data_IF_487325578565
#
_entry.id   IF_487325578565
#
_cell.length_a   1.000
_cell.length_b   1.000
_cell.length_c   1.000
_cell.angle_alpha   90.00
_cell.angle_beta   90.00
_cell.angle_gamma   90.00
#
_symmetry.space_group_name_H-M   'P 1'
#
loop_
_entity.id
_entity.type
_entity.pdbx_description
1 polymer ?
#
# COMPACT_ATOMS: atom_id res chain seq x y z
N UNK A 1 4.29 11.07 13.35
CA UNK A 1 3.25 11.16 13.86
C UNK A 1 2.73 9.45 14.43
N UNK A 2 2.61 9.94 15.80
CA UNK A 2 1.87 8.56 16.77
C UNK A 2 1.50 6.99 16.13
N UNK A 3 0.14 7.86 15.66
CA UNK A 3 -0.63 7.27 15.11
C UNK A 3 -0.13 6.22 13.49
N UNK A 4 0.14 6.28 12.85
CA UNK A 4 0.80 5.30 11.67
C UNK A 4 1.73 4.51 12.27
N UNK A 5 1.97 4.63 13.26
CA UNK A 5 3.40 3.69 14.01
C UNK A 5 2.20 2.77 14.80
N UNK A 6 1.52 3.17 15.64
CA UNK A 6 0.20 2.20 15.99
C UNK A 6 -0.55 1.46 15.32
N UNK A 7 -0.86 2.15 14.09
CA UNK A 7 -2.22 1.60 13.13
C UNK A 7 -0.94 -0.01 12.79
N UNK A 8 -0.01 0.10 12.16
CA UNK A 8 1.16 -0.35 11.76
C UNK A 8 1.07 -1.53 12.49
N UNK A 9 2.06 -1.57 13.89
CA UNK A 9 1.83 -2.43 14.83
C UNK A 9 0.65 -2.93 15.19
N UNK A 10 -0.29 -2.71 14.95
CA UNK A 10 -1.86 -3.34 15.16
C UNK A 10 -2.24 -4.09 13.97
N UNK A 11 -1.81 -3.86 12.81
CA UNK A 11 -2.12 -4.69 12.00
C UNK A 11 -1.32 -5.95 11.97
N UNK A 12 0.24 -5.83 12.26
CA UNK A 12 1.29 -6.72 12.58
C UNK A 12 1.12 -7.54 13.77
N UNK A 13 0.54 -7.08 14.70
CA UNK A 13 -0.11 -7.70 15.68
C UNK A 13 -0.95 -8.98 15.45
N UNK A 14 -2.33 -8.55 15.02
CA UNK A 14 -3.09 -9.52 14.57
C UNK A 14 -3.30 -10.18 13.12
N UNK A 15 -2.02 -9.94 11.85
CA UNK A 15 -1.99 -10.76 10.88
C UNK A 15 -0.26 -10.01 10.64
N UNK A 16 0.10 -11.07 10.91
CA UNK A 16 2.11 -11.19 11.21
C UNK A 16 2.42 -11.51 9.78
N UNK A 17 1.63 -11.97 9.14
CA UNK A 17 1.74 -12.34 7.70
C UNK A 17 2.09 -11.47 6.79
N UNK A 18 1.04 -10.00 7.10
CA UNK A 18 1.31 -8.69 6.38
C UNK A 18 2.20 -8.01 6.67
N UNK A 19 2.80 -8.13 7.67
CA UNK A 19 4.22 -7.40 7.89
C UNK A 19 4.99 -7.23 6.81
N UNK A 20 5.57 -8.23 6.17
CA UNK A 20 5.95 -7.81 5.07
C UNK A 20 5.66 -7.51 3.70
N UNK A 21 4.38 -7.51 3.65
CA UNK A 21 3.89 -6.54 2.45
C UNK A 21 3.60 -5.11 2.23
N UNK A 22 3.96 -4.36 3.29
CA UNK A 22 3.99 -2.98 3.81
C UNK A 22 5.26 -2.66 2.45
N UNK A 23 5.12 -1.21 1.94
CA UNK A 23 6.03 -0.63 1.34
C UNK A 23 7.05 -0.06 2.57
N UNK A 24 8.24 -1.04 2.02
CA UNK A 24 9.61 -1.07 2.24
C UNK A 24 9.98 0.74 2.17
N UNK A 25 9.78 1.70 3.17
CA UNK A 25 9.77 3.14 3.10
C UNK A 25 11.37 2.92 4.05
N UNK A 26 12.02 2.28 4.55
CA UNK A 26 13.65 1.99 4.88
C UNK A 26 14.43 1.87 3.58
N UNK A 27 13.83 1.12 2.80
CA UNK A 27 14.58 0.86 1.30
C UNK A 27 14.71 2.15 0.49
N UNK A 28 13.66 2.37 0.39
CA UNK A 28 13.38 3.56 -0.42
C UNK A 28 13.99 4.86 -0.36
N UNK A 29 13.83 4.95 1.07
CA UNK A 29 14.57 6.26 1.65
C UNK A 29 16.17 6.01 1.52
N UNK A 30 16.73 4.84 1.44
CA UNK A 30 18.01 5.20 1.50
C UNK A 30 18.56 5.11 0.19
N UNK A 31 18.10 4.45 -1.05
CA UNK A 31 18.01 4.68 -2.32
C UNK A 31 17.88 5.97 -2.84
N UNK A 32 17.27 6.97 -1.36
CA UNK A 32 16.95 8.39 -1.61
C UNK A 32 18.17 9.32 -1.42
N UNK A 33 19.04 8.53 -0.10
CA UNK A 33 20.39 9.11 -0.01
C UNK A 33 21.31 9.10 -1.35
N UNK A 34 21.17 7.93 -2.05
CA UNK A 34 22.32 8.23 -2.81
C UNK A 34 21.92 9.08 -3.85
N UNK A 35 20.96 9.56 -4.42
CA UNK A 35 20.30 10.67 -5.39
C UNK A 35 21.08 12.00 -4.61
N UNK A 36 22.25 12.88 -5.64
CA UNK A 36 22.95 13.74 -5.26
C UNK A 36 21.62 14.85 -5.20
N UNK A 37 22.02 15.71 -4.02
CA UNK A 37 20.83 17.17 -4.12
C UNK A 37 21.43 18.18 -5.20
N UNK A 38 20.65 18.37 -6.00
CA UNK A 38 21.08 19.57 -7.22
C UNK A 38 21.42 20.52 -6.38
N UNK A 39 22.55 20.81 -6.31
CA UNK A 39 23.49 22.44 -6.13
C UNK A 39 23.28 22.74 -4.75
N UNK A 40 23.78 22.74 -3.37
CA UNK A 40 24.42 23.98 -2.86
C UNK A 40 25.87 24.57 -3.42
N UNK A 41 26.29 23.30 -4.48
CA UNK A 41 27.53 23.65 -5.11
C UNK A 41 27.78 25.26 -6.03
N UNK A 42 26.42 25.79 -6.13
CA UNK A 42 26.70 27.13 -6.70
C UNK A 42 27.64 28.26 -6.31
N UNK A 43 27.81 28.24 -5.36
CA UNK A 43 28.32 29.14 -4.73
C UNK A 43 29.56 29.23 -4.62
N UNK A 44 30.75 28.54 -4.83
CA UNK A 44 31.77 28.58 -4.87
C UNK A 44 33.12 28.29 -5.84
N UNK A 45 34.03 28.41 -6.81
CA UNK A 45 34.90 28.05 -7.58
C UNK A 45 34.33 28.97 -8.82
N UNK A 46 35.48 30.23 -9.29
CA UNK A 46 36.69 30.68 -8.70
C UNK A 46 37.35 29.59 -9.88
N UNK A 47 38.13 30.27 -10.90
CA UNK A 47 38.38 29.85 -11.67
C UNK A 47 39.12 28.53 -11.52
N UNK A 48 39.48 27.06 -12.59
CA UNK A 48 39.91 26.38 -13.04
C UNK A 48 40.04 25.31 -14.28
N UNK A 49 40.22 25.91 -15.33
CA UNK A 49 39.59 24.85 -16.75
C UNK A 49 40.71 23.65 -16.92
N UNK A 50 41.05 22.65 -16.95
CA UNK A 50 41.28 21.64 -17.64
C UNK A 50 40.97 20.12 -17.15
N UNK A 51 40.05 20.22 -16.43
CA UNK A 51 39.52 18.51 -15.86
C UNK A 51 38.09 18.34 -15.70
N UNK A 52 37.07 19.48 -15.92
CA UNK A 52 35.82 19.42 -15.29
C UNK A 52 34.70 19.12 -16.67
N UNK A 53 34.96 18.35 -17.79
CA UNK A 53 34.08 17.76 -18.92
C UNK A 53 34.15 16.21 -18.58
N UNK A 54 34.75 15.63 -18.35
CA UNK A 54 34.79 13.97 -17.96
C UNK A 54 34.10 14.10 -16.22
N UNK A 55 34.67 15.00 -15.29
CA UNK A 55 34.01 14.29 -14.05
C UNK A 55 31.94 15.22 -13.76
N UNK A 56 31.77 16.02 -15.05
CA UNK A 56 30.89 16.59 -14.79
C UNK A 56 29.97 15.48 -15.39
N UNK A 57 30.07 14.88 -16.80
CA UNK A 57 29.54 13.74 -17.68
C UNK A 57 29.16 12.40 -16.46
N UNK A 58 30.57 12.18 -15.79
CA UNK A 58 30.17 10.88 -14.98
C UNK A 58 29.38 11.09 -13.60
N UNK A 59 29.62 12.38 -12.93
CA UNK A 59 28.18 12.69 -11.97
C UNK A 59 26.56 12.83 -12.67
N UNK A 60 26.66 13.48 -13.99
CA UNK A 60 25.01 13.16 -14.93
C UNK A 60 24.64 12.10 -15.02
N UNK A 61 25.66 10.96 -15.42
CA UNK A 61 25.53 9.60 -15.62
C UNK A 61 25.24 9.20 -14.33
N UNK A 62 25.94 9.58 -13.23
CA UNK A 62 25.79 8.71 -11.79
C UNK A 62 24.29 9.27 -11.36
N UNK A 63 24.14 10.17 -11.21
CA UNK A 63 22.98 10.80 -10.93
C UNK A 63 21.38 10.07 -11.84
N UNK A 64 21.91 10.41 -12.97
CA UNK A 64 20.75 9.81 -13.73
C UNK A 64 20.71 8.08 -13.27
N UNK A 65 21.47 7.26 -13.54
CA UNK A 65 21.18 6.20 -12.57
C UNK A 65 20.38 5.76 -11.18
N UNK A 66 21.34 6.17 -10.18
CA UNK A 66 20.56 6.44 -9.12
C UNK A 66 18.86 6.81 -8.54
N UNK A 67 18.57 8.43 -9.60
CA UNK A 67 17.01 8.33 -10.17
C UNK A 67 16.41 7.41 -10.81
N UNK A 68 17.02 6.70 -12.00
CA UNK A 68 16.49 5.19 -12.43
C UNK A 68 16.48 4.02 -10.91
N UNK A 69 17.19 3.62 -10.26
CA UNK A 69 17.07 2.76 -9.10
C UNK A 69 15.97 3.37 -8.00
N UNK A 70 16.10 4.15 -7.53
CA UNK A 70 15.11 4.88 -6.53
C UNK A 70 13.52 4.41 -7.35
N UNK A 71 13.20 5.41 -8.67
CA UNK A 71 12.01 4.64 -9.46
C UNK A 71 11.63 3.34 -9.59
N UNK A 72 12.26 2.12 -9.83
CA UNK A 72 12.24 0.92 -10.45
C UNK A 72 12.42 0.18 -8.54
N UNK A 73 12.95 0.50 -7.90
CA UNK A 73 12.30 -0.07 -6.45
C UNK A 73 11.00 0.39 -5.83
N UNK A 74 10.38 1.94 -6.37
CA UNK A 74 9.81 2.74 -5.72
C UNK A 74 8.35 2.09 -6.57
N UNK A 75 8.87 1.10 -8.20
CA UNK A 75 7.37 0.57 -8.84
C UNK A 75 7.79 -1.29 -8.51
N UNK A 76 8.46 -1.89 -7.97
CA UNK A 76 8.24 -3.23 -7.64
C UNK A 76 7.72 -2.87 -6.44
N UNK A 77 7.84 -1.66 -5.16
CA UNK A 77 7.75 -2.28 -3.79
C UNK A 77 5.73 -1.77 -3.82
N UNK A 78 5.46 -1.03 -4.93
CA UNK A 78 4.15 -0.89 -5.20
C UNK A 78 3.46 -2.24 -6.19
N UNK A 79 4.09 -2.68 -7.17
CA UNK A 79 3.34 -3.95 -7.43
C UNK A 79 3.20 -5.01 -6.64
N UNK A 80 3.98 -4.96 -5.35
CA UNK A 80 4.20 -5.94 -4.28
C UNK A 80 2.51 -5.38 -3.51
N UNK A 81 2.80 -3.99 -3.34
CA UNK A 81 1.77 -4.19 -2.19
C UNK A 81 0.11 -4.21 -2.79
N UNK A 82 0.13 -4.10 -4.75
CA UNK A 82 -1.08 -4.23 -5.39
C UNK A 82 -1.43 -5.58 -5.18
N UNK A 83 -0.49 -6.21 -5.48
CA UNK A 83 -0.59 -7.53 -5.68
C UNK A 83 -1.09 -8.80 -4.16
N UNK A 84 -0.71 -8.36 -3.32
CA UNK A 84 -0.99 -8.71 -1.94
C UNK A 84 -2.65 -7.97 -1.65
N UNK A 85 -2.92 -7.06 -1.94
CA UNK A 85 -3.88 -6.53 -2.03
C UNK A 85 -5.18 -6.96 -2.76
N UNK A 86 -5.09 -7.19 -4.24
CA UNK A 86 -5.75 -8.10 -4.73
C UNK A 86 -5.95 -9.55 -4.49
N UNK A 87 -5.01 -9.96 -4.05
CA UNK A 87 -4.90 -11.39 -3.55
C UNK A 87 -5.82 -11.79 -3.05
N UNK A 88 -6.62 -10.79 -1.89
CA UNK A 88 -7.02 -10.55 -0.55
C UNK A 88 -8.28 -10.15 -1.20
N UNK A 89 -8.25 -8.91 -1.62
CA UNK A 89 -9.67 -9.10 -2.10
C UNK A 89 -10.56 -10.15 -2.99
N UNK A 90 -9.74 -10.59 -3.29
CA UNK A 90 -10.17 -12.13 -4.04
C UNK A 90 -10.48 -13.18 -3.39
N UNK A 91 -9.97 -13.08 -2.33
CA UNK A 91 -10.13 -13.96 -0.87
C UNK A 91 -11.04 -13.66 -0.50
N UNK A 92 -11.44 -12.25 -0.40
CA UNK A 92 -12.57 -12.26 0.31
C UNK A 92 -14.05 -12.46 -0.51
N UNK A 93 -13.74 -12.02 -1.34
CA UNK A 93 -14.82 -12.31 -2.30
C UNK A 93 -15.46 -13.96 -2.78
N UNK A 94 -14.29 -14.62 -2.28
CA UNK A 94 -15.14 -15.83 -2.59
C UNK A 94 -15.34 -16.31 -1.01
N UNK A 95 -15.25 -16.22 0.18
CA UNK A 95 -15.29 -16.51 1.15
C UNK A 95 -16.50 -15.69 1.72
N UNK A 96 -16.91 -14.58 1.47
CA UNK A 96 -18.25 -14.16 1.54
C UNK A 96 -19.48 -15.22 0.59
N UNK A 97 -18.93 -15.13 -0.70
CA UNK A 97 -19.59 -16.40 -1.36
C UNK A 97 -20.15 -17.80 -0.46
N UNK A 98 -19.12 -17.85 -0.39
CA UNK A 98 -18.96 -19.35 0.33
C UNK A 98 -19.83 -19.54 2.15
N UNK A 99 -19.91 -18.26 2.30
CA UNK A 99 -20.86 -17.67 3.65
C UNK A 99 -22.33 -17.56 3.09
N UNK A 100 -22.20 -17.25 2.15
CA UNK A 100 -23.56 -16.77 1.71
C UNK A 100 -24.58 -18.38 1.18
N UNK A 101 -23.94 -19.14 0.37
CA UNK A 101 -24.05 -20.47 0.76
C UNK A 101 -24.56 -20.89 2.02
N UNK A 102 -23.66 -20.95 2.51
CA UNK A 102 -24.40 -21.91 4.05
C UNK A 102 -25.14 -20.94 4.81
N UNK A 103 -24.81 -19.72 4.97
CA UNK A 103 -26.21 -18.70 5.59
C UNK A 103 -28.17 -19.50 4.72
N UNK A 104 -28.03 -19.90 3.12
CA UNK A 104 -29.06 -20.41 3.11
C UNK A 104 -29.08 -21.75 3.37
N UNK A 105 -28.60 -22.35 3.83
CA UNK A 105 -28.88 -23.82 4.41
C UNK A 105 -28.46 -24.16 5.84
N UNK A 106 -29.55 -23.09 6.37
CA UNK A 106 -28.86 -23.56 7.98
C UNK A 106 -30.05 -24.38 8.58
N UNK A 107 -29.03 -25.52 9.25
CA UNK A 107 -30.09 -26.65 10.07
C UNK A 107 -30.25 -26.51 11.20
N UNK A 108 -29.45 -25.73 11.75
CA UNK A 108 -29.41 -25.72 13.40
C UNK A 108 -28.81 -24.11 13.45
N UNK A 109 -29.15 -23.48 14.72
CA UNK A 109 -28.76 -22.56 15.29
C UNK A 109 -27.71 -22.33 15.94
N UNK A 110 -26.04 -23.14 16.02
CA UNK A 110 -24.90 -23.47 16.04
C UNK A 110 -24.56 -22.93 15.20
N UNK A 111 -24.95 -23.62 13.87
CA UNK A 111 -24.80 -23.59 12.60
C UNK A 111 -24.98 -21.78 12.15
N UNK A 112 -25.71 -21.74 12.72
CA UNK A 112 -26.02 -20.22 12.13
C UNK A 112 -24.74 -19.24 13.14
N UNK A 113 -25.03 -19.23 14.31
CA UNK A 113 -24.25 -18.58 14.91
C UNK A 113 -22.43 -18.69 14.24
N UNK A 114 -22.49 -19.96 13.98
CA UNK A 114 -20.87 -20.21 13.38
C UNK A 114 -20.74 -18.94 12.15
N UNK A 115 -21.90 -19.46 11.26
CA UNK A 115 -21.91 -18.36 9.82
C UNK A 115 -21.82 -16.67 10.48
N UNK A 116 -22.72 -16.07 11.58
CA UNK A 116 -22.29 -15.09 11.83
C UNK A 116 -20.77 -14.82 12.92
N UNK A 117 -20.09 -15.40 13.47
CA UNK A 117 -19.21 -15.15 13.49
C UNK A 117 -18.02 -15.24 12.37
N UNK A 118 -18.28 -16.13 11.57
CA UNK A 118 -16.93 -16.27 10.36
C UNK A 118 -17.28 -14.99 9.65
N UNK A 119 -18.75 -14.53 9.36
CA UNK A 119 -18.54 -13.10 8.84
C UNK A 119 -18.04 -12.00 9.77
N UNK A 120 -18.35 -12.01 11.26
CA UNK A 120 -17.83 -10.76 11.77
C UNK A 120 -16.25 -10.63 11.85
N UNK A 121 -15.40 -12.15 11.57
CA UNK A 121 -14.16 -12.15 11.37
C UNK A 121 -13.72 -12.12 10.15
N UNK A 122 -14.59 -11.93 9.19
CA UNK A 122 -14.19 -11.31 7.32
C UNK A 122 -14.51 -10.01 7.25
N UNK A 123 -15.34 -9.26 8.25
CA UNK A 123 -15.69 -8.16 8.11
C UNK A 123 -14.19 -7.48 8.95
N UNK A 124 -13.86 -7.57 10.18
CA UNK A 124 -13.34 -7.16 10.89
C UNK A 124 -11.61 -7.28 9.60
N UNK A 125 -11.42 -8.44 9.34
CA UNK A 125 -10.38 -8.23 8.16
C UNK A 125 -10.39 -7.87 7.00
N UNK A 126 -11.15 -7.33 6.63
CA UNK A 126 -11.44 -6.16 5.43
C UNK A 126 -11.18 -4.77 6.47
N UNK A 127 -11.41 -4.52 7.39
CA UNK A 127 -11.14 -3.28 8.01
C UNK A 127 -9.45 -3.14 8.18
N UNK A 128 -9.47 -4.27 8.27
CA UNK A 128 -7.16 -4.27 8.49
C UNK A 128 -7.10 -4.28 7.45
N UNK A 129 -7.65 -4.12 6.15
CA UNK A 129 -7.10 -4.57 4.67
C UNK A 129 -7.20 -2.88 4.11
N UNK A 130 -8.02 -2.38 4.83
CA UNK A 130 -8.74 -0.60 4.44
C UNK A 130 -7.25 -0.37 5.18
N UNK A 131 -7.32 -0.45 6.39
CA UNK A 131 -5.95 0.39 7.43
C UNK A 131 -4.56 0.21 6.98
N UNK A 132 -4.17 -0.96 5.85
CA UNK A 132 -3.43 -1.63 5.32
C UNK A 132 -3.10 -0.45 3.47
N UNK A 133 -4.05 -0.08 3.30
CA UNK A 133 -4.32 0.65 2.19
C UNK A 133 -3.72 1.91 2.40
N UNK A 134 -4.14 2.60 3.78
CA UNK A 134 -4.46 4.19 3.93
C UNK A 134 -2.63 4.11 4.65
N UNK A 135 -2.10 2.77 5.43
CA UNK A 135 -0.55 3.00 5.25
C UNK A 135 0.45 3.17 4.30
N UNK A 136 0.10 2.01 3.47
CA UNK A 136 0.81 2.34 2.15
C UNK A 136 0.61 3.62 1.16
N UNK A 137 -0.64 3.93 0.86
CA UNK A 137 -0.50 5.04 0.42
C UNK A 137 0.01 6.26 0.75
N UNK A 138 -0.49 6.56 2.41
CA UNK A 138 0.80 7.85 3.10
C UNK A 138 2.03 7.31 2.71
N UNK A 139 2.75 5.71 2.82
CA UNK A 139 4.02 6.00 2.80
C UNK A 139 4.91 6.04 1.50
N UNK A 140 3.80 6.11 0.27
CA UNK A 140 3.70 6.34 -1.25
C UNK A 140 3.63 8.25 -0.93
N UNK A 141 2.85 8.73 -0.28
CA UNK A 141 2.94 10.36 -0.88
C UNK A 141 3.98 11.06 0.40
N UNK A 142 4.28 10.19 1.11
CA UNK A 142 5.64 10.69 2.02
C UNK A 142 6.29 10.63 1.32
N UNK A 143 7.40 9.58 0.54
CA UNK A 143 8.44 8.93 -0.17
C UNK A 143 8.53 10.12 -1.37
N UNK A 144 7.63 9.89 -1.49
CA UNK A 144 7.52 11.11 -3.04
C UNK A 144 7.72 12.64 -2.86
N UNK A 145 6.88 12.90 -1.33
CA UNK A 145 7.14 14.37 -0.88
C UNK A 145 8.80 14.86 -1.04
N UNK A 146 9.15 13.47 -0.32
CA UNK A 146 10.96 13.12 0.27
C UNK A 146 11.76 13.26 -1.47
N UNK A 147 11.22 12.59 -2.17
CA UNK A 147 11.96 12.56 -3.59
C UNK A 147 11.72 14.15 -4.26
N UNK A 148 10.69 14.40 -3.99
CA UNK A 148 10.40 16.19 -4.95
C UNK A 148 11.35 16.87 -3.93
N UNK A 149 11.64 17.21 -2.46
CA UNK A 149 12.60 18.06 -1.99
C UNK A 149 13.57 17.87 -1.57
N UNK A 150 14.21 16.73 -2.05
CA UNK A 150 15.56 16.68 -2.36
C UNK A 150 15.99 16.79 -3.73
N UNK A 151 15.30 16.57 -4.72
CA UNK A 151 15.63 16.74 -6.09
C UNK A 151 15.13 18.22 -6.74
N UNK A 152 14.53 19.01 -6.53
CA UNK A 152 14.38 20.03 -6.42
C UNK A 152 12.87 19.78 -8.13
N UNK A 153 12.55 18.85 -8.02
CA UNK A 153 11.88 18.46 -9.07
C UNK A 153 10.58 17.38 -8.71
N UNK A 154 9.39 17.83 -9.24
CA UNK A 154 8.54 16.39 -9.40
C UNK A 154 8.52 14.98 -9.82
N UNK A 155 8.04 14.66 -9.08
CA UNK A 155 7.98 13.23 -9.29
C UNK A 155 7.00 12.55 -10.14
N UNK A 156 6.96 12.23 -11.29
CA UNK A 156 6.51 11.79 -12.89
C UNK A 156 5.85 10.10 -12.58
N UNK A 157 4.75 10.25 -12.44
CA UNK A 157 4.46 8.71 -12.49
C UNK A 157 3.83 8.36 -13.54
N UNK A 158 4.14 9.16 -14.90
CA UNK A 158 4.09 8.93 -15.98
C UNK A 158 4.34 7.76 -16.78
N UNK A 159 5.46 6.87 -16.17
CA UNK A 159 6.10 5.73 -16.12
C UNK A 159 4.94 4.38 -15.55
N UNK A 160 4.28 5.11 -14.75
CA UNK A 160 3.63 3.91 -13.70
C UNK A 160 2.30 4.05 -14.08
N UNK A 161 1.44 4.53 -14.89
CA UNK A 161 0.35 4.56 -14.88
C UNK A 161 -0.66 2.99 -14.50
N UNK A 162 -0.31 2.00 -15.26
CA UNK A 162 -0.43 0.91 -14.41
C UNK A 162 -0.97 0.38 -13.19
N UNK A 163 0.17 0.96 -12.83
CA UNK A 163 -0.19 0.66 -10.70
C UNK A 163 -0.52 1.83 -10.28
N UNK A 164 -0.95 2.74 -10.79
CA UNK A 164 -1.38 4.00 -10.41
C UNK A 164 -3.23 3.23 -9.52
N UNK A 165 -3.75 2.87 -11.42
CA UNK A 165 -4.95 2.42 -11.81
C UNK A 165 -5.37 1.13 -10.84
N UNK A 166 -4.54 0.22 -9.83
CA UNK A 166 -4.55 -0.61 -9.07
C UNK A 166 -5.27 -0.49 -7.89
N UNK A 167 -6.46 -1.72 -7.27
CA UNK A 167 -7.35 -1.86 -6.21
C UNK A 167 -6.95 -0.91 -4.82
N UNK A 168 -5.76 -1.20 -4.55
CA UNK A 168 -5.30 -0.47 -3.03
C UNK A 168 -5.69 0.78 -3.12
N UNK A 169 -6.02 1.91 -4.35
CA UNK A 169 -5.61 2.88 -4.51
C UNK A 169 -7.63 3.48 -4.90
N UNK A 170 -8.66 2.33 -5.12
CA UNK A 170 -9.73 2.44 -4.97
C UNK A 170 -10.20 1.22 -4.11
N UNK A 171 -10.59 1.56 -3.02
CA UNK A 171 -11.52 0.93 -1.80
C UNK A 171 -12.92 -0.05 -1.83
N UNK A 172 -13.08 0.29 -3.37
CA UNK A 172 -15.34 0.58 -3.22
C UNK A 172 -15.28 -0.58 -3.41
N UNK A 173 -14.67 -1.78 -4.04
CA UNK A 173 -15.07 -3.02 -4.04
C UNK A 173 -15.04 -3.61 -2.47
N UNK A 174 -14.04 -3.09 -1.75
CA UNK A 174 -13.88 -3.73 -0.34
C UNK A 174 -14.92 -3.12 0.36
N UNK A 175 -15.75 -1.45 0.29
CA UNK A 175 -17.25 -1.38 1.17
C UNK A 175 -18.04 -2.46 0.53
N UNK A 176 -18.44 -2.45 -0.75
CA UNK A 176 -19.15 -3.23 -1.24
C UNK A 176 -19.34 -4.42 -0.15
N UNK A 177 -17.99 -5.30 -0.38
CA UNK A 177 -18.08 -6.19 0.29
C UNK A 177 -18.61 -5.98 1.99
N UNK A 178 -18.15 -5.08 2.70
CA UNK A 178 -18.41 -4.96 4.01
C UNK A 178 -19.96 -4.46 3.53
N UNK A 179 -20.48 -4.09 3.27
CA UNK A 179 -22.25 -3.61 3.32
C UNK A 179 -22.87 -5.01 2.80
N UNK A 180 -21.93 -5.88 2.20
CA UNK A 180 -23.04 -7.10 1.79
C UNK A 180 -23.08 -8.21 3.44
N UNK A 181 -21.77 -8.09 3.79
CA UNK A 181 -21.52 -8.70 5.55
C UNK A 181 -22.63 -8.06 6.33
N UNK A 182 -22.55 -6.76 6.49
CA UNK A 182 -23.40 -5.98 7.19
C UNK A 182 -25.31 -7.03 6.52
N UNK A 183 -25.47 -7.16 5.56
CA UNK A 183 -27.01 -7.24 5.10
C UNK A 183 -27.43 -8.76 5.67
N UNK A 184 -26.14 -9.02 5.43
CA UNK A 184 -26.13 -10.79 5.86
C UNK A 184 -26.36 -10.86 7.16
N UNK A 185 -25.49 -10.41 8.14
CA UNK A 185 -25.64 -10.26 9.73
C UNK A 185 -26.94 -10.00 10.11
N UNK A 186 -27.66 -8.72 9.29
CA UNK A 186 -28.95 -8.07 9.46
C UNK A 186 -29.62 -9.31 9.45
N UNK A 187 -30.11 -10.09 7.93
CA UNK A 187 -30.78 -11.17 7.98
C UNK A 187 -30.84 -12.81 8.81
N UNK A 188 -29.58 -12.57 9.42
CA UNK A 188 -29.33 -13.70 10.02
C UNK A 188 -29.60 -13.31 11.77
N UNK A 189 -29.37 -11.99 12.35
CA UNK A 189 -30.34 -11.48 13.29
C UNK A 189 -31.66 -11.14 13.30
N UNK A 190 -32.46 -10.45 12.36
CA UNK A 190 -33.72 -10.13 12.11
C UNK A 190 -34.58 -11.75 12.26
N UNK A 191 -34.24 -12.53 11.62
CA UNK A 191 -34.73 -13.96 11.41
C UNK A 191 -35.07 -14.46 12.86
N UNK A 192 -35.03 -13.98 14.29
CA UNK A 192 -35.60 -14.12 15.16
C UNK A 192 -36.61 -13.47 16.06
N UNK A 193 -37.02 -12.66 15.03
CA UNK A 193 -38.77 -12.32 15.36
C UNK A 193 -39.86 -12.92 14.88
N UNK A 194 -40.95 -13.77 15.97
CA UNK A 194 -41.73 -14.44 15.53
C UNK A 194 -43.14 -13.54 14.98
#
# INVERSE_FOLDING_TARGET
MKYQKRLRDEVERVLPEWKRQFICYKGLKKQLKLINPRSSRDRRMGDDRSGFATGRFLDVNNNIRERIGFTRLLHSELNKVNAFYFDKEEDYVIRLKEMQLRAGNLDSNEEKLQVQRDILNLHAEMVLLLHYSVLNFTGLVKIVKKHNKRTGTSFHFSSMPRVMQRPFFSTDLLYELMRECETMLDGLFLSKQP
#
